data_IF_936404608541
#
_entry.id   IF_936404608541
#
_cell.length_a   1.000
_cell.length_b   1.000
_cell.length_c   1.000
_cell.angle_alpha   90.00
_cell.angle_beta   90.00
_cell.angle_gamma   90.00
#
_symmetry.space_group_name_H-M   'P 1'
#
loop_
_entity.id
_entity.type
_entity.pdbx_description
1 polymer ?
#
# COMPACT_ATOMS: atom_id res chain seq x y z
N UNK A 1 17.86 7.78 9.61
CA UNK A 1 17.65 7.53 8.31
C UNK A 1 16.34 6.59 8.74
N UNK A 2 14.88 7.17 8.54
CA UNK A 2 13.64 6.39 8.18
C UNK A 2 13.05 6.22 7.27
N UNK A 3 13.36 4.37 6.70
CA UNK A 3 13.08 4.07 5.41
C UNK A 3 11.48 4.29 5.36
N UNK A 4 11.59 5.10 4.28
CA UNK A 4 9.96 5.68 3.76
C UNK A 4 9.51 4.13 3.18
N UNK A 5 8.80 3.52 4.17
CA UNK A 5 8.07 2.05 4.40
C UNK A 5 6.79 2.55 4.04
N UNK A 6 6.27 1.55 3.19
CA UNK A 6 4.73 2.27 2.81
C UNK A 6 4.10 1.27 3.92
N UNK A 7 2.72 2.25 4.31
CA UNK A 7 1.90 1.59 4.93
C UNK A 7 1.54 0.47 5.22
N UNK A 8 1.63 -0.67 3.94
CA UNK A 8 1.26 -1.44 4.07
C UNK A 8 2.29 -2.34 4.30
N UNK A 9 3.46 -1.92 4.26
CA UNK A 9 4.91 -2.63 4.71
C UNK A 9 5.14 -2.48 6.42
N UNK A 10 4.94 -1.54 7.02
CA UNK A 10 4.50 -1.26 8.00
C UNK A 10 3.39 -2.27 8.60
N UNK A 11 2.72 -2.19 8.38
CA UNK A 11 1.27 -3.36 8.99
C UNK A 11 1.90 -4.75 8.86
N UNK A 12 2.38 -5.11 7.55
CA UNK A 12 3.29 -6.41 7.62
C UNK A 12 3.93 -6.60 8.64
N UNK A 13 5.00 -6.28 8.47
CA UNK A 13 6.07 -6.19 9.14
C UNK A 13 5.56 -5.69 11.32
N UNK A 14 4.81 -5.09 11.27
CA UNK A 14 3.30 -5.04 12.65
C UNK A 14 3.07 -6.25 12.93
N UNK A 15 2.69 -6.79 12.35
CA UNK A 15 2.09 -8.38 12.42
C UNK A 15 2.45 -9.65 12.55
N UNK A 16 4.29 -9.49 11.73
CA UNK A 16 4.82 -10.19 12.03
C UNK A 16 5.13 -10.03 13.47
N UNK A 17 5.23 -9.10 14.21
CA UNK A 17 5.71 -9.04 15.36
C UNK A 17 4.41 -9.37 16.31
N UNK A 18 3.36 -8.97 15.79
CA UNK A 18 2.02 -9.45 17.00
C UNK A 18 2.10 -10.67 16.85
N UNK A 19 2.38 -11.66 15.86
CA UNK A 19 2.14 -12.87 15.76
C UNK A 19 3.21 -13.41 16.15
N UNK A 20 4.25 -12.59 16.71
CA UNK A 20 5.58 -13.70 17.60
C UNK A 20 5.30 -13.53 19.12
N UNK A 21 4.70 -11.78 19.08
CA UNK A 21 4.84 -11.68 20.65
C UNK A 21 3.34 -12.17 21.59
N UNK A 22 2.42 -11.90 20.86
CA UNK A 22 1.32 -11.82 21.45
C UNK A 22 0.66 -13.75 21.79
N UNK A 23 0.61 -13.98 22.91
CA UNK A 23 0.31 -15.07 23.31
C UNK A 23 -1.56 -15.78 23.03
N UNK A 24 -1.30 -16.11 21.66
CA UNK A 24 -3.22 -16.67 21.16
C UNK A 24 -2.84 -17.75 20.92
N UNK A 25 -3.64 -18.67 20.40
CA UNK A 25 -4.22 -20.32 19.83
C UNK A 25 -3.06 -20.65 18.49
N UNK A 26 -2.73 -21.68 18.27
CA UNK A 26 -1.65 -21.45 16.64
C UNK A 26 -2.87 -21.49 15.66
N UNK A 27 -3.70 -22.20 15.52
CA UNK A 27 -4.88 -21.75 14.79
C UNK A 27 -5.42 -20.51 14.65
N UNK A 28 -5.36 -19.49 15.50
CA UNK A 28 -5.83 -18.13 15.26
C UNK A 28 -4.80 -17.07 14.79
N UNK A 29 -3.52 -17.17 15.14
CA UNK A 29 -2.32 -17.02 14.53
C UNK A 29 -1.92 -17.54 13.21
N UNK A 30 -2.12 -18.46 12.55
CA UNK A 30 -2.11 -19.34 11.54
C UNK A 30 -3.34 -18.56 10.22
N UNK A 31 -4.74 -18.33 11.12
CA UNK A 31 -5.75 -17.86 10.03
C UNK A 31 -5.49 -16.55 9.85
N UNK A 32 -5.04 -15.78 10.66
CA UNK A 32 -4.62 -14.61 10.77
C UNK A 32 -2.90 -13.97 9.90
N UNK A 33 -2.15 -14.95 9.91
CA UNK A 33 -1.17 -14.93 8.97
C UNK A 33 -1.40 -15.23 7.74
N UNK A 34 -2.57 -16.30 7.58
CA UNK A 34 -2.66 -16.67 5.80
C UNK A 34 -3.71 -15.02 5.63
N UNK A 35 -4.70 -14.71 6.05
CA UNK A 35 -5.29 -12.96 5.91
C UNK A 35 -4.73 -12.63 5.51
N UNK A 36 -3.67 -12.04 6.05
CA UNK A 36 -2.20 -10.58 6.11
C UNK A 36 -1.49 -10.86 4.93
N UNK A 37 -1.06 -12.51 4.59
CA UNK A 37 -0.53 -13.02 3.19
C UNK A 37 -1.63 -12.56 1.76
N UNK A 38 -3.06 -13.08 2.15
CA UNK A 38 -3.98 -12.67 0.79
C UNK A 38 -4.22 -11.50 0.68
N UNK A 39 -4.34 -10.59 1.55
CA UNK A 39 -4.16 -9.22 1.48
C UNK A 39 -3.16 -8.45 0.85
N UNK A 40 -2.16 -9.19 0.88
CA UNK A 40 -0.65 -8.43 0.35
C UNK A 40 -0.38 -8.54 -0.68
N UNK A 41 -0.57 -10.04 -1.41
CA UNK A 41 -0.94 -10.62 -3.10
C UNK A 41 -1.73 -9.70 -3.39
N UNK A 42 -2.72 -9.39 -2.75
CA UNK A 42 -4.28 -9.15 -3.92
C UNK A 42 -3.48 -7.17 -4.13
N UNK A 43 -2.54 -6.77 -3.21
CA UNK A 43 -1.98 -5.36 -3.30
C UNK A 43 -0.87 -5.79 -3.92
N UNK A 44 -0.18 -6.82 -4.14
CA UNK A 44 1.14 -6.53 -4.87
C UNK A 44 0.28 -7.21 -6.57
N UNK A 45 -1.03 -8.03 -7.06
CA UNK A 45 -1.61 -7.84 -8.22
C UNK A 45 -2.09 -6.77 -8.51
N UNK A 46 -2.69 -5.39 -7.55
CA UNK A 46 -2.98 -4.47 -8.51
C UNK A 46 -2.63 -3.35 -8.24
N UNK A 47 -1.34 -3.34 -7.70
CA UNK A 47 -0.12 -2.15 -8.01
C UNK A 47 0.30 -2.60 -9.23
N UNK A 48 0.74 -3.75 -9.92
CA UNK A 48 1.46 -4.47 -10.82
C UNK A 48 0.11 -4.00 -12.09
N UNK A 49 -1.01 -4.04 -11.78
CA UNK A 49 -2.13 -4.07 -12.90
C UNK A 49 -2.20 -2.07 -13.02
N UNK A 50 -2.09 -1.57 -11.97
CA UNK A 50 -1.71 -0.02 -11.60
C UNK A 50 -0.55 0.37 -12.78
N UNK A 51 0.39 -0.38 -12.32
CA UNK A 51 1.26 0.34 -12.96
C UNK A 51 1.57 -0.02 -14.50
N UNK A 52 1.00 -1.09 -14.79
CA UNK A 52 1.03 -1.70 -16.38
C UNK A 52 0.13 -0.14 -16.74
N UNK A 53 -1.54 -0.18 -16.65
CA UNK A 53 -2.36 0.56 -16.85
C UNK A 53 -1.84 1.95 -17.12
N UNK A 54 -0.82 2.72 -16.43
CA UNK A 54 -0.38 4.11 -16.08
C UNK A 54 1.25 4.42 -17.38
N UNK A 55 1.81 3.21 -17.59
CA UNK A 55 2.75 2.70 -18.46
C UNK A 55 2.05 2.96 -20.05
N UNK A 56 0.90 2.49 -20.09
CA UNK A 56 0.18 2.34 -21.29
C UNK A 56 -0.59 4.11 -21.69
N UNK A 57 -1.11 4.21 -20.96
CA UNK A 57 -1.99 5.49 -21.20
C UNK A 57 -0.28 6.80 -21.21
N UNK A 58 0.49 6.94 -20.52
CA UNK A 58 1.67 7.48 -20.90
C UNK A 58 2.14 7.33 -21.79
N UNK A 59 2.69 6.42 -22.28
CA UNK A 59 3.35 5.76 -23.64
C UNK A 59 2.17 6.25 -24.89
N UNK A 60 0.83 6.19 -24.42
CA UNK A 60 -0.06 7.11 -25.79
C UNK A 60 0.37 7.98 -25.79
N UNK A 61 0.13 8.95 -24.44
CA UNK A 61 0.14 10.64 -24.96
C UNK A 61 1.51 11.02 -25.58
N UNK A 62 2.48 10.21 -25.04
CA UNK A 62 3.86 10.40 -25.73
C UNK A 62 3.61 10.13 -27.04
N UNK A 63 3.35 9.02 -27.56
CA UNK A 63 3.19 8.57 -29.18
C UNK A 63 2.38 10.10 -29.67
N UNK A 64 1.38 10.00 -28.77
CA UNK A 64 0.53 11.13 -29.57
C UNK A 64 0.92 12.54 -29.94
N UNK A 65 1.73 12.68 -28.67
CA UNK A 65 2.08 14.28 -29.07
C UNK A 65 3.73 14.32 -29.97
N UNK A 66 4.44 13.32 -29.94
CA UNK A 66 5.45 13.09 -30.86
C UNK A 66 4.26 13.11 -32.37
N UNK A 67 3.08 12.16 -32.94
CA UNK A 67 2.52 12.22 -34.54
C UNK A 67 2.44 13.65 -34.90
N UNK A 68 2.06 14.36 -33.74
CA UNK A 68 1.25 16.04 -34.12
C UNK A 68 2.45 17.19 -33.77
N UNK A 69 4.12 16.59 -33.91
CA UNK A 69 5.57 17.60 -33.76
C UNK A 69 5.11 18.35 -32.65
N UNK A 70 4.43 17.70 -31.40
CA UNK A 70 4.31 18.71 -30.21
C UNK A 70 5.37 17.79 -28.92
N UNK A 71 5.09 18.76 -27.84
CA UNK A 71 6.14 18.31 -26.63
C UNK A 71 5.08 17.76 -26.17
N UNK A 72 5.47 16.50 -25.15
CA UNK A 72 4.24 16.07 -24.27
C UNK A 72 3.16 16.54 -23.27
N UNK A 73 2.23 16.46 -23.32
CA UNK A 73 1.39 17.81 -22.64
C UNK A 73 1.82 16.97 -20.65
N UNK A 74 2.71 17.62 -20.22
CA UNK A 74 3.03 17.43 -19.10
C UNK A 74 1.64 17.62 -18.09
N UNK A 75 0.80 18.39 -18.51
CA UNK A 75 -1.17 18.32 -17.72
C UNK A 75 -1.15 17.02 -17.53
N UNK A 76 -1.34 16.20 -19.00
CA UNK A 76 -2.56 15.33 -19.10
C UNK A 76 -1.29 14.00 -18.26
N UNK A 77 0.10 14.10 -18.46
CA UNK A 77 0.82 13.44 -17.98
C UNK A 77 0.85 13.07 -16.39
N UNK A 78 0.82 14.25 -15.64
CA UNK A 78 0.43 14.97 -14.31
C UNK A 78 -0.64 13.57 -14.14
N UNK A 79 -1.62 14.24 -14.40
CA UNK A 79 -2.75 13.88 -14.38
C UNK A 79 -3.29 11.95 -14.25
N UNK A 80 -2.33 11.22 -15.02
CA UNK A 80 -2.28 10.10 -14.91
C UNK A 80 -1.46 9.46 -14.16
N UNK A 81 -0.10 10.08 -13.65
CA UNK A 81 0.24 10.14 -12.62
C UNK A 81 -0.59 10.08 -11.26
N UNK A 82 -1.45 11.36 -10.81
CA UNK A 82 -1.96 11.22 -9.88
C UNK A 82 -3.01 10.53 -9.67
N UNK A 83 -3.71 10.05 -10.56
CA UNK A 83 -4.77 9.05 -11.15
C UNK A 83 -4.02 7.50 -10.13
N UNK A 84 -3.22 7.72 -10.74
CA UNK A 84 -2.36 5.90 -10.12
C UNK A 84 -1.64 6.21 -9.04
N UNK A 85 -1.52 6.65 -8.38
CA UNK A 85 -0.84 7.25 -6.98
C UNK A 85 -2.21 7.13 -5.96
N UNK A 86 -2.89 7.99 -6.21
CA UNK A 86 -4.44 7.91 -5.76
C UNK A 86 -5.20 6.27 -5.73
N UNK A 87 -4.96 5.85 -6.61
CA UNK A 87 -5.67 4.40 -6.65
C UNK A 87 -4.59 3.60 -6.04
N UNK A 88 -3.38 3.71 -5.93
CA UNK A 88 -2.32 2.81 -5.37
C UNK A 88 -2.75 2.94 -3.77
N UNK A 89 -2.63 4.27 -3.36
CA UNK A 89 -3.12 4.73 -2.14
C UNK A 89 -4.28 3.90 -1.36
N UNK A 90 -5.59 4.32 -2.58
CA UNK A 90 -6.88 3.58 -1.98
C UNK A 90 -6.66 1.97 -1.70
N UNK A 91 -5.70 1.33 -2.92
CA UNK A 91 -5.14 -0.46 -2.44
C UNK A 91 -4.57 -0.43 -1.52
N UNK A 92 -3.51 0.31 -0.59
CA UNK A 92 -2.72 0.07 0.24
C UNK A 92 -3.97 0.01 1.95
N UNK A 93 -4.49 1.74 1.78
CA UNK A 93 -5.59 1.39 2.61
C UNK A 93 -6.47 0.24 2.98
N UNK A 94 -7.14 0.05 1.97
CA UNK A 94 -8.15 -1.33 2.61
C UNK A 94 -6.88 -2.77 2.88
N UNK A 95 -5.73 -2.76 2.29
CA UNK A 95 -4.90 -4.08 2.68
C UNK A 95 -4.48 -3.31 4.27
N UNK A 96 -3.84 -2.70 4.40
CA UNK A 96 -3.64 -1.67 6.00
C UNK A 96 -4.74 -2.15 6.73
N UNK A 97 -6.35 -2.44 6.64
CA UNK A 97 -7.48 -2.23 7.42
C UNK A 97 -7.28 -3.88 7.54
N UNK A 98 -7.34 -4.56 6.35
CA UNK A 98 -7.35 -5.80 6.29
C UNK A 98 -6.14 -6.83 6.94
N UNK A 99 -5.04 -6.09 7.84
CA UNK A 99 -4.30 -6.22 8.20
C UNK A 99 -4.67 -6.47 9.46
N UNK A 100 -4.93 -4.55 10.14
CA UNK A 100 -5.42 -4.81 11.05
C UNK A 100 -6.56 -5.20 11.88
N UNK A 101 -7.88 -5.84 10.71
CA UNK A 101 -8.75 -6.75 11.26
C UNK A 101 -8.10 -8.25 11.58
N UNK A 102 -7.41 -8.80 10.92
CA UNK A 102 -6.25 -10.33 11.37
C UNK A 102 -5.47 -9.82 12.44
N UNK A 103 -5.10 -8.57 12.67
CA UNK A 103 -4.34 -8.40 14.01
C UNK A 103 -5.22 -8.80 15.30
N UNK A 104 -6.51 -8.09 14.83
CA UNK A 104 -7.08 -7.79 16.05
C UNK A 104 -7.75 -9.09 16.62
N UNK A 105 -8.32 -10.35 15.50
CA UNK A 105 -8.61 -11.52 15.59
C UNK A 105 -7.59 -12.12 16.54
N UNK A 106 -6.07 -12.01 16.85
CA UNK A 106 -5.48 -12.44 17.40
C UNK A 106 -5.12 -11.64 19.04
N UNK A 107 -5.33 -10.74 18.82
CA UNK A 107 -5.56 -9.76 19.83
C UNK A 107 -6.65 -10.04 21.09
N UNK A 108 -7.23 -10.55 20.62
CA UNK A 108 -9.18 -10.67 20.80
C UNK A 108 -8.84 -12.35 21.90
N UNK A 109 -8.21 -12.78 21.54
CA UNK A 109 -8.08 -14.36 21.56
C UNK A 109 -7.09 -14.17 22.83
N UNK A 110 -5.90 -13.31 23.23
CA UNK A 110 -4.65 -13.51 23.80
C UNK A 110 -5.05 -12.33 24.64
N UNK A 111 -4.28 -10.94 24.22
CA UNK A 111 -4.39 -10.08 24.84
C UNK A 111 -5.06 -9.06 25.46
N UNK A 112 -6.45 -8.81 24.36
CA UNK A 112 -7.00 -7.96 24.09
C UNK A 112 -6.69 -7.04 23.46
N UNK A 113 -7.50 -5.82 24.05
CA UNK A 113 -7.29 -4.27 23.29
C UNK A 113 -7.33 -4.34 21.90
N UNK A 114 -6.88 -2.73 21.31
CA UNK A 114 -7.45 -2.48 20.01
C UNK A 114 -6.29 -2.63 19.00
N UNK A 115 -6.44 -3.41 18.50
CA UNK A 115 -5.12 -3.43 16.88
C UNK A 115 -4.30 -1.95 16.58
N UNK A 116 -5.25 -1.17 16.17
CA UNK A 116 -4.54 0.14 15.58
C UNK A 116 -3.61 0.74 17.11
N UNK A 117 -3.91 0.67 18.25
CA UNK A 117 -3.24 1.19 19.19
C UNK A 117 -2.20 0.60 19.57
N UNK A 118 -1.88 -1.32 19.70
CA UNK A 118 -1.35 -1.84 19.33
C UNK A 118 0.15 -1.69 18.33
N UNK A 119 -0.40 -1.25 16.94
CA UNK A 119 0.80 -0.80 16.12
C UNK A 119 1.24 0.13 16.52
N UNK A 120 0.77 1.45 16.91
CA UNK A 120 1.36 2.74 16.91
C UNK A 120 2.26 3.02 17.96
N UNK A 121 1.63 1.39 19.46
CA UNK A 121 2.29 1.67 20.56
C UNK A 121 3.69 0.85 20.18
N UNK A 122 3.63 -0.10 19.29
CA UNK A 122 4.80 -0.57 18.44
C UNK A 122 6.10 0.16 17.75
N UNK A 123 5.35 1.27 17.51
CA UNK A 123 6.34 1.63 16.32
C UNK A 123 5.76 2.46 14.72
N UNK A 124 5.19 0.93 14.49
CA UNK A 124 4.57 1.30 13.07
C UNK A 124 3.64 2.36 12.82
N UNK A 125 3.76 3.58 12.26
CA UNK A 125 3.27 4.23 11.28
C UNK A 125 2.34 4.25 10.09
N UNK A 126 1.00 4.22 10.49
CA UNK A 126 0.10 3.26 9.42
C UNK A 126 -0.49 4.49 8.69
N UNK A 127 -0.14 5.86 8.65
CA UNK A 127 -0.09 6.91 7.91
C UNK A 127 0.31 6.99 6.88
N UNK A 128 -0.92 7.27 5.77
CA UNK A 128 -0.22 7.60 4.06
C UNK A 128 0.70 8.28 3.92
N UNK A 129 1.88 7.96 2.87
CA UNK A 129 2.50 8.37 2.60
C UNK A 129 2.69 9.94 1.84
N UNK A 130 3.00 11.10 1.75
CA UNK A 130 2.93 12.27 0.99
C UNK A 130 2.94 11.47 -0.53
N UNK A 131 2.13 12.24 -1.37
CA UNK A 131 2.22 12.19 -2.65
C UNK A 131 3.34 12.27 -3.22
N UNK A 132 3.82 11.84 -4.34
CA UNK A 132 5.20 12.24 -4.89
C UNK A 132 5.42 13.35 -5.95
N UNK A 133 6.06 13.94 -5.53
CA UNK A 133 6.08 15.48 -6.86
C UNK A 133 5.88 15.33 -8.09
N UNK A 134 5.29 16.21 -8.76
CA UNK A 134 4.86 16.55 -10.18
C UNK A 134 5.82 16.13 -11.30
N UNK A 135 5.47 15.95 -12.35
CA UNK A 135 6.61 15.43 -13.33
C UNK A 135 6.87 16.72 -14.06
N UNK A 136 8.20 17.30 -13.93
CA UNK A 136 8.74 18.86 -14.63
C UNK A 136 9.22 18.21 -16.54
N UNK A 137 9.15 19.66 -16.92
CA UNK A 137 9.89 19.63 -18.27
C UNK A 137 11.52 18.83 -18.03
N UNK A 138 12.04 18.27 -17.04
CA UNK A 138 13.30 18.40 -17.07
C UNK A 138 13.84 16.78 -16.33
N UNK A 139 12.36 16.20 -16.20
CA UNK A 139 12.45 14.89 -16.11
C UNK A 139 11.83 14.03 -17.31
#
# INVERSE_FOLDING_TARGET
MRTNSSPAAQAEAGMLVLLDTVSARPAVKAAAAQAAAAALDRLRARLMELSEAGNIELEHLESSAAKRGHAPDLAAMNAVKDGINRDAAAASRAVVASIITAAQTVLDDGAGGEAAEWFGAHGFDLSEPAMPPPITATD
#
